data_IF_335823914734
#
_entry.id   IF_335823914734
#
_cell.length_a   1.000
_cell.length_b   1.000
_cell.length_c   1.000
_cell.angle_alpha   90.00
_cell.angle_beta   90.00
_cell.angle_gamma   90.00
#
_symmetry.space_group_name_H-M   'P 1'
#
loop_
_entity.id
_entity.type
_entity.pdbx_description
1 polymer ?
#
# COMPACT_ATOMS: atom_id res chain seq x y z
N UNK A 1 -23.62 -19.79 30.27
CA UNK A 1 -23.13 -18.97 29.67
C UNK A 1 -22.39 -19.35 28.82
N UNK A 2 -22.65 -19.24 27.20
CA UNK A 2 -21.45 -19.81 26.66
C UNK A 2 -20.51 -18.81 26.31
N UNK A 3 -19.40 -19.34 26.27
CA UNK A 3 -17.89 -18.71 25.48
C UNK A 3 -17.91 -18.59 24.68
N UNK A 4 -18.08 -17.14 23.53
CA UNK A 4 -18.02 -16.93 22.60
C UNK A 4 -16.06 -16.56 22.33
N UNK A 5 -15.94 -17.83 21.60
CA UNK A 5 -14.22 -18.19 21.46
C UNK A 5 -14.30 -17.57 20.28
N UNK A 6 -13.53 -16.22 19.70
CA UNK A 6 -13.04 -15.55 18.82
C UNK A 6 -13.08 -16.59 17.74
N UNK A 7 -13.87 -17.07 16.64
CA UNK A 7 -13.41 -17.50 15.80
C UNK A 7 -12.30 -16.75 14.73
N UNK A 8 -10.78 -17.46 14.77
CA UNK A 8 -9.73 -16.81 13.70
C UNK A 8 -10.63 -16.80 12.80
N UNK A 9 -10.18 -15.40 12.21
CA UNK A 9 -11.00 -15.77 10.88
C UNK A 9 -9.57 -15.24 9.96
N UNK A 10 -9.14 -16.70 9.57
CA UNK A 10 -8.19 -17.48 8.66
C UNK A 10 -8.10 -16.22 7.02
N UNK A 11 -7.73 -15.01 6.40
CA UNK A 11 -7.48 -14.44 5.57
C UNK A 11 -6.66 -14.81 4.67
N UNK A 12 -7.31 -14.72 3.24
CA UNK A 12 -6.24 -14.97 2.12
C UNK A 12 -5.48 -13.88 2.08
N UNK A 13 -3.83 -13.79 1.37
CA UNK A 13 -3.44 -12.60 1.47
C UNK A 13 -4.18 -11.33 0.26
N UNK A 14 -5.18 -11.64 -0.44
CA UNK A 14 -6.01 -10.64 -1.14
C UNK A 14 -7.22 -10.54 -0.60
N UNK A 15 -7.39 -11.21 0.67
CA UNK A 15 -8.95 -10.43 1.57
C UNK A 15 -7.93 -9.35 2.33
N UNK A 16 -6.95 -10.19 3.41
CA UNK A 16 -6.03 -8.92 4.09
C UNK A 16 -6.09 -7.48 3.14
N UNK A 17 -5.44 -7.92 1.72
CA UNK A 17 -4.94 -6.68 1.13
C UNK A 17 -6.05 -5.69 0.96
N UNK A 18 -7.21 -6.30 0.48
CA UNK A 18 -8.41 -5.43 0.48
C UNK A 18 -9.21 -4.76 2.10
N UNK A 19 -8.70 -5.72 2.62
CA UNK A 19 -9.28 -4.66 4.00
C UNK A 19 -8.19 -3.37 4.24
N UNK A 20 -7.25 -3.52 3.77
CA UNK A 20 -6.09 -2.67 4.05
C UNK A 20 -6.18 -1.46 3.53
N UNK A 21 -6.05 -1.58 1.84
CA UNK A 21 -6.71 -0.86 1.04
C UNK A 21 -8.07 0.01 1.51
N UNK A 22 -9.23 -0.84 1.60
CA UNK A 22 -10.55 -0.28 2.15
C UNK A 22 -10.21 0.55 3.58
N UNK A 23 -9.31 0.56 4.71
CA UNK A 23 -9.01 1.44 5.36
C UNK A 23 -8.20 2.70 4.96
N UNK A 24 -7.05 2.20 4.63
CA UNK A 24 -6.69 3.93 4.14
C UNK A 24 -7.81 4.36 3.24
N UNK A 25 -8.09 3.92 2.20
CA UNK A 25 -8.95 4.76 0.97
C UNK A 25 -10.52 5.37 2.09
N UNK A 26 -10.63 5.06 3.51
CA UNK A 26 -11.67 5.47 4.39
C UNK A 26 -11.09 6.37 5.30
N UNK A 27 -9.92 6.16 5.64
CA UNK A 27 -9.14 7.54 6.19
C UNK A 27 -8.39 8.51 5.59
N UNK A 28 -8.11 8.13 4.16
CA UNK A 28 -7.58 9.28 3.74
C UNK A 28 -8.11 9.45 2.23
N UNK A 29 -9.30 9.80 2.23
CA UNK A 29 -10.35 9.81 1.32
C UNK A 29 -9.81 11.43 -0.12
N UNK A 30 -8.62 11.94 0.61
CA UNK A 30 -8.21 12.99 -0.40
C UNK A 30 -6.52 12.53 -1.21
N UNK A 31 -6.03 13.10 -1.74
CA UNK A 31 -4.54 12.70 -2.21
C UNK A 31 -3.64 12.42 -0.95
N UNK A 32 -2.89 11.87 -0.59
CA UNK A 32 -1.86 11.58 0.53
C UNK A 32 -0.47 12.15 -0.30
N UNK A 33 0.59 12.79 0.45
CA UNK A 33 1.64 13.01 -0.24
C UNK A 33 2.76 12.52 0.78
N UNK A 34 3.50 11.62 0.54
CA UNK A 34 4.90 11.08 0.90
C UNK A 34 6.20 11.74 0.63
N UNK A 35 7.21 12.02 1.69
CA UNK A 35 8.41 12.35 1.13
C UNK A 35 9.76 11.58 1.63
N UNK A 36 10.38 10.73 0.81
CA UNK A 36 11.26 9.99 1.46
C UNK A 36 12.40 10.01 0.32
N UNK A 37 13.50 9.67 1.19
CA UNK A 37 14.81 9.09 0.03
C UNK A 37 14.64 7.81 -1.37
N UNK A 38 14.89 7.95 -2.52
CA UNK A 38 14.56 6.87 -3.65
C UNK A 38 15.56 6.01 -2.89
N UNK A 39 15.24 5.01 -2.15
CA UNK A 39 16.02 3.83 -1.83
C UNK A 39 16.37 2.46 -3.17
N UNK A 40 15.27 2.43 -4.00
CA UNK A 40 15.02 1.47 -4.88
C UNK A 40 14.02 1.38 -6.39
N UNK A 41 14.76 1.32 -7.29
CA UNK A 41 13.34 1.65 -8.33
C UNK A 41 14.07 0.39 -9.07
N UNK A 42 12.92 -0.31 -9.43
CA UNK A 42 12.68 -1.94 -10.24
C UNK A 42 11.16 -1.39 -11.05
N UNK A 43 11.53 -1.73 -12.66
CA UNK A 43 10.81 -2.07 -13.79
C UNK A 43 10.37 -3.30 -13.77
N UNK A 44 9.04 -3.49 -13.78
CA UNK A 44 8.48 -4.99 -13.68
C UNK A 44 8.43 -5.24 -15.50
N UNK A 45 8.40 -6.47 -16.06
CA UNK A 45 8.23 -6.84 -17.32
C UNK A 45 6.88 -6.49 -17.78
N UNK A 46 5.77 -5.91 -16.80
CA UNK A 46 3.99 -5.63 -17.15
C UNK A 46 4.36 -4.48 -16.99
N UNK A 47 5.44 -3.36 -17.31
CA UNK A 47 5.36 -1.94 -17.68
C UNK A 47 5.34 -1.08 -16.40
N UNK A 48 4.97 -1.55 -15.30
CA UNK A 48 4.84 -1.06 -13.61
C UNK A 48 6.53 -0.27 -13.14
N UNK A 49 6.68 0.24 -12.64
CA UNK A 49 7.47 0.90 -11.69
C UNK A 49 7.42 0.43 -10.58
N UNK A 50 8.08 -0.21 -9.58
CA UNK A 50 8.10 -0.36 -8.09
C UNK A 50 9.36 0.73 -7.87
N UNK A 51 8.64 1.06 -6.95
CA UNK A 51 9.54 2.31 -6.34
C UNK A 51 9.69 2.29 -4.53
N UNK A 52 10.95 2.04 -4.26
CA UNK A 52 11.15 2.02 -2.54
C UNK A 52 11.38 2.94 -2.03
N UNK A 53 10.86 4.01 -1.88
CA UNK A 53 11.02 5.14 -0.74
C UNK A 53 11.39 5.03 0.88
N UNK A 54 12.92 5.40 1.29
CA UNK A 54 12.97 4.99 3.14
C UNK A 54 13.09 6.23 3.70
N UNK A 55 12.40 6.59 4.82
CA UNK A 55 12.91 7.24 5.83
C UNK A 55 13.96 6.95 6.58
N UNK A 56 13.85 7.65 8.26
CA UNK A 56 14.85 7.07 9.26
C UNK A 56 14.66 5.95 9.65
N UNK A 57 13.36 5.62 9.53
CA UNK A 57 12.91 4.49 10.52
C UNK A 57 12.38 3.00 9.48
N UNK A 58 11.79 3.93 7.98
CA UNK A 58 10.65 3.08 7.63
C UNK A 58 11.12 2.68 6.28
N UNK A 59 10.59 1.64 5.30
CA UNK A 59 10.48 1.11 3.82
C UNK A 59 9.37 1.68 3.47
N UNK A 60 8.84 1.68 2.01
CA UNK A 60 7.48 2.68 1.58
C UNK A 60 7.94 1.63 0.22
N UNK A 61 6.96 0.70 -0.33
CA UNK A 61 7.14 0.49 -1.40
C UNK A 61 6.12 0.87 -2.30
N UNK A 62 6.09 1.60 -3.52
CA UNK A 62 4.91 2.19 -3.95
C UNK A 62 5.32 2.04 -5.45
N UNK A 63 3.94 1.41 -6.05
CA UNK A 63 3.54 1.05 -7.44
C UNK A 63 3.20 2.50 -7.92
N UNK A 64 4.10 2.64 -9.19
CA UNK A 64 3.74 3.46 -10.21
C UNK A 64 3.36 2.70 -12.27
N UNK A 65 1.85 3.23 -12.69
CA UNK A 65 2.42 2.40 -13.78
C UNK A 65 0.87 2.46 -14.29
N UNK A 66 1.12 2.52 -15.65
CA UNK A 66 -0.36 2.96 -16.78
C UNK A 66 -1.25 1.41 -16.87
N UNK A 67 -2.11 1.91 -15.86
CA UNK A 67 -3.75 1.23 -15.72
C UNK A 67 -4.07 1.21 -14.52
N UNK A 68 -4.97 2.05 -14.19
CA UNK A 68 -6.56 1.84 -13.27
C UNK A 68 -5.88 1.04 -11.42
N UNK A 69 -5.03 1.64 -11.41
CA UNK A 69 -4.86 1.37 -9.30
C UNK A 69 -4.05 2.88 -9.00
N UNK A 70 -5.20 3.40 -8.59
CA UNK A 70 -4.79 5.17 -8.05
C UNK A 70 -4.66 5.32 -6.95
N UNK A 71 -3.63 4.29 -6.10
CA UNK A 71 -2.76 5.05 -5.31
C UNK A 71 -2.00 6.40 -5.35
N UNK A 72 -2.59 7.52 -5.89
CA UNK A 72 -2.38 8.30 -6.49
C UNK A 72 -1.17 9.33 -5.32
N UNK A 73 -0.20 8.62 -4.86
CA UNK A 73 0.73 9.27 -4.13
C UNK A 73 1.93 10.39 -5.40
N UNK A 74 1.40 11.41 -5.01
CA UNK A 74 2.54 12.19 -6.04
C UNK A 74 3.26 12.21 -5.23
N UNK A 75 4.71 11.89 -5.49
CA UNK A 75 6.05 11.78 -4.79
C UNK A 75 6.82 13.45 -5.33
N UNK A 76 6.80 14.26 -4.12
CA UNK A 76 8.05 15.34 -4.13
C UNK A 76 9.31 14.52 -4.08
N UNK A 77 9.78 14.59 -5.45
CA UNK A 77 11.51 14.65 -5.51
C UNK A 77 12.08 15.85 -5.15
#
# INVERSE_FOLDING_TARGET
MSSHIPQEEILTISELSNLIYRQIDQQYPELIYVSGELFEMNKAQSGHIYITLKDKIHLLIALYGNQKFQYKIKFLI
#
